data_IF_649322869056
#
_entry.id   IF_649322869056
#
_cell.length_a   1.000
_cell.length_b   1.000
_cell.length_c   1.000
_cell.angle_alpha   90.00
_cell.angle_beta   90.00
_cell.angle_gamma   90.00
#
_symmetry.space_group_name_H-M   'P 1'
#
loop_
_entity.id
_entity.type
_entity.pdbx_description
1 polymer ?
#
# COMPACT_ATOMS: atom_id res chain seq x y z
N UNK A 1 -24.54 -5.08 -3.98
CA UNK A 1 -23.25 -5.23 -4.89
C UNK A 1 -23.20 -3.69 -5.79
N UNK A 2 -22.68 -2.79 -4.91
CA UNK A 2 -22.56 -1.79 -6.32
C UNK A 2 -21.57 -2.15 -6.95
N UNK A 3 -22.27 -2.14 -8.20
CA UNK A 3 -21.37 -2.49 -9.60
C UNK A 3 -21.56 -0.99 -10.05
N UNK A 4 -20.38 -0.37 -9.46
CA UNK A 4 -19.95 0.90 -9.61
C UNK A 4 -19.21 0.76 -11.12
N UNK A 5 -19.50 0.88 -12.26
CA UNK A 5 -18.45 1.06 -13.39
C UNK A 5 -17.44 1.41 -13.34
N UNK A 6 -16.13 0.77 -13.58
CA UNK A 6 -15.05 1.59 -13.40
C UNK A 6 -15.17 2.61 -14.85
N UNK A 7 -14.04 3.71 -14.59
CA UNK A 7 -14.21 5.01 -15.71
C UNK A 7 -12.81 4.76 -16.72
N UNK A 8 -13.33 4.70 -17.94
CA UNK A 8 -12.40 3.47 -18.89
C UNK A 8 -12.09 4.77 -19.27
N UNK A 9 -12.50 6.13 -19.51
CA UNK A 9 -11.94 6.87 -20.25
C UNK A 9 -12.00 8.63 -18.67
N UNK A 10 -10.93 8.45 -17.71
CA UNK A 10 -10.56 9.42 -17.19
C UNK A 10 -10.29 10.50 -17.60
N UNK A 11 -10.70 11.70 -16.51
CA UNK A 11 -10.76 12.72 -17.17
C UNK A 11 -9.11 13.43 -17.34
N UNK A 12 -8.37 14.04 -18.26
CA UNK A 12 -7.57 14.27 -18.05
C UNK A 12 -6.90 15.86 -18.20
N UNK A 13 -6.25 16.75 -16.78
CA UNK A 13 -6.25 17.49 -16.42
C UNK A 13 -5.39 18.56 -17.55
N UNK A 14 -6.02 19.68 -17.89
CA UNK A 14 -4.84 21.38 -18.92
C UNK A 14 -3.77 21.40 -18.15
N UNK A 15 -3.78 21.29 -16.90
CA UNK A 15 -2.76 21.73 -15.75
C UNK A 15 -2.07 20.25 -15.22
N UNK A 16 -0.69 20.45 -14.82
CA UNK A 16 -0.05 20.01 -14.21
C UNK A 16 -0.50 19.45 -12.65
N UNK A 17 -1.31 18.49 -12.59
CA UNK A 17 -1.36 18.02 -11.35
C UNK A 17 -0.72 17.26 -10.37
N UNK A 18 -0.85 16.80 -9.25
CA UNK A 18 0.18 16.58 -8.21
C UNK A 18 0.02 14.80 -8.24
N UNK A 19 -1.62 14.20 -8.70
CA UNK A 19 -1.91 12.63 -9.21
C UNK A 19 -2.33 12.97 -10.48
N UNK A 20 -1.03 13.05 -11.32
CA UNK A 20 -1.65 12.56 -12.56
C UNK A 20 -1.08 11.10 -13.16
N UNK A 21 -2.49 10.69 -13.08
CA UNK A 21 -1.74 9.25 -13.22
C UNK A 21 -3.20 8.63 -13.04
N UNK A 22 -3.56 7.36 -13.76
CA UNK A 22 -4.55 6.39 -13.55
C UNK A 22 -4.34 6.18 -12.14
N UNK A 23 -5.82 5.96 -11.70
CA UNK A 23 -5.84 4.95 -10.21
C UNK A 23 -7.04 4.20 -10.78
N UNK A 24 -6.70 2.92 -10.51
CA UNK A 24 -7.33 1.41 -10.08
C UNK A 24 -7.80 1.16 -8.89
N UNK A 25 -9.06 1.22 -8.69
CA UNK A 25 -9.74 1.38 -7.61
C UNK A 25 -9.70 -0.62 -7.34
N UNK A 26 -9.11 -1.20 -6.85
CA UNK A 26 -8.97 -2.76 -6.89
C UNK A 26 -9.79 -3.50 -5.87
N UNK A 27 -10.11 -2.83 -4.46
CA UNK A 27 -10.64 -3.14 -3.45
C UNK A 27 -11.68 -2.06 -2.65
N UNK A 28 -13.00 -2.45 -2.23
CA UNK A 28 -13.30 -0.83 -1.28
C UNK A 28 -13.64 -1.94 0.13
N UNK A 29 -12.95 -0.88 1.11
CA UNK A 29 -12.99 -1.82 2.91
C UNK A 29 -11.67 -1.88 3.15
N UNK A 30 -12.34 -2.66 4.26
CA UNK A 30 -10.52 -3.57 4.74
C UNK A 30 -11.16 -4.78 6.00
N UNK A 31 -10.36 -5.67 6.39
CA UNK A 31 -10.69 -6.67 6.88
C UNK A 31 -10.04 -6.51 8.44
N UNK A 32 -8.75 -5.49 8.36
CA UNK A 32 -8.12 -5.85 9.60
C UNK A 32 -8.63 -5.07 10.64
N UNK A 33 -9.72 -4.33 11.09
CA UNK A 33 -9.99 -3.70 12.13
C UNK A 33 -9.26 -3.02 13.25
N UNK A 34 -8.56 -2.16 12.82
CA UNK A 34 -7.64 -1.46 13.37
C UNK A 34 -8.37 -0.14 14.14
N UNK A 35 -8.61 0.19 15.51
CA UNK A 35 -9.64 1.12 16.02
C UNK A 35 -9.46 2.70 16.20
N UNK A 36 -8.93 2.23 15.33
CA UNK A 36 -8.29 4.60 15.12
C UNK A 36 -9.00 4.55 13.59
N UNK A 37 -9.35 3.62 12.99
CA UNK A 37 -9.54 3.17 11.17
C UNK A 37 -10.52 3.59 11.17
N UNK A 38 -11.39 5.23 11.22
CA UNK A 38 -12.89 5.22 10.50
C UNK A 38 -13.54 4.34 9.54
N UNK A 39 -12.55 4.72 8.45
CA UNK A 39 -12.46 4.32 7.00
C UNK A 39 -12.60 2.59 6.86
N UNK A 40 -12.01 1.52 7.58
CA UNK A 40 -12.38 0.21 8.23
C UNK A 40 -13.56 0.15 8.49
N UNK A 41 -13.65 0.81 9.39
CA UNK A 41 -15.23 1.00 10.04
C UNK A 41 -16.86 1.12 8.76
N UNK A 42 -16.82 2.42 8.22
CA UNK A 42 -17.55 2.87 7.15
C UNK A 42 -17.46 2.14 5.68
N UNK A 43 -16.64 1.00 5.25
CA UNK A 43 -16.29 0.57 3.72
C UNK A 43 -16.57 -0.42 4.10
N UNK A 44 -17.27 -1.34 5.11
CA UNK A 44 -17.77 -2.95 5.76
C UNK A 44 -18.71 -3.27 4.54
N UNK A 45 -18.70 -4.38 4.42
CA UNK A 45 -18.22 -5.47 4.41
C UNK A 45 -16.89 -5.31 3.19
N UNK A 46 -15.76 -5.87 3.50
CA UNK A 46 -14.63 -5.69 2.37
C UNK A 46 -15.68 -6.41 0.57
N UNK A 47 -14.95 -5.84 -0.44
CA UNK A 47 -15.47 -6.26 -2.00
C UNK A 47 -14.09 -6.22 -2.62
N UNK A 48 -13.68 -7.21 -3.26
CA UNK A 48 -12.41 -7.10 -4.08
C UNK A 48 -13.63 -6.70 -5.76
N UNK A 49 -12.79 -6.60 -6.37
CA UNK A 49 -13.02 -6.22 -7.56
C UNK A 49 -12.40 -7.80 -9.05
N UNK A 50 -12.98 -7.88 -9.86
CA UNK A 50 -12.86 -9.05 -10.05
C UNK A 50 -11.37 -8.92 -11.13
N UNK A 51 -10.28 -10.01 -11.05
CA UNK A 51 -9.27 -9.08 -11.56
C UNK A 51 -8.74 -9.30 -13.31
N UNK A 52 -9.40 -10.12 -13.95
CA UNK A 52 -9.90 -9.93 -15.52
C UNK A 52 -10.69 -8.48 -15.57
N UNK A 53 -11.80 -8.15 -15.14
CA UNK A 53 -12.42 -6.45 -14.89
C UNK A 53 -10.91 -5.67 -14.78
N UNK A 54 -10.47 -5.61 -13.74
CA UNK A 54 -9.53 -4.92 -13.75
C UNK A 54 -8.37 -4.40 -14.76
N UNK A 55 -7.85 -5.65 -14.63
CA UNK A 55 -6.89 -5.95 -16.02
C UNK A 55 -7.48 -5.01 -17.73
N UNK A 56 -8.61 -5.51 -18.28
CA UNK A 56 -9.43 -4.54 -18.83
C UNK A 56 -9.79 -3.46 -19.02
N UNK A 57 -10.09 -2.78 -17.55
CA UNK A 57 -10.27 -1.48 -17.14
C UNK A 57 -9.02 -0.81 -17.11
N UNK A 58 -7.68 -1.41 -16.64
CA UNK A 58 -6.27 -0.92 -16.71
C UNK A 58 -6.24 -0.46 -18.43
N UNK A 59 -6.38 -1.50 -19.53
CA UNK A 59 -6.23 -1.12 -20.78
C UNK A 59 -6.67 -0.18 -21.43
N UNK A 60 -7.91 -0.04 -21.48
CA UNK A 60 -8.84 1.17 -21.44
C UNK A 60 -8.61 2.46 -21.05
N UNK A 61 -8.19 2.38 -19.66
CA UNK A 61 -7.96 3.89 -18.79
C UNK A 61 -6.56 4.35 -19.60
N UNK A 62 -5.50 3.62 -19.64
CA UNK A 62 -4.39 3.71 -20.12
C UNK A 62 -4.05 4.47 -21.36
N UNK A 63 -5.29 3.53 -22.39
CA UNK A 63 -5.43 4.09 -23.90
C UNK A 63 -6.27 5.08 -23.66
N UNK A 64 -6.90 5.57 -23.11
CA UNK A 64 -7.83 6.66 -23.23
C UNK A 64 -7.64 7.86 -23.23
N UNK A 65 -6.33 7.96 -21.75
CA UNK A 65 -5.65 8.92 -20.86
C UNK A 65 -4.25 9.46 -21.29
N UNK A 66 -3.67 8.73 -21.64
CA UNK A 66 -2.00 8.86 -22.15
C UNK A 66 -1.17 8.38 -20.94
N UNK A 67 -1.55 8.59 -19.96
CA UNK A 67 -0.69 8.42 -18.59
C UNK A 67 0.23 7.46 -18.33
N UNK A 68 1.82 7.89 -17.92
CA UNK A 68 2.33 7.30 -18.11
C UNK A 68 3.05 6.34 -16.18
N UNK A 69 1.56 6.37 -15.35
CA UNK A 69 1.50 5.82 -14.18
C UNK A 69 0.36 5.23 -14.25
N UNK A 70 0.18 4.15 -13.15
CA UNK A 70 -1.02 3.19 -12.69
C UNK A 70 -0.79 3.02 -11.47
N UNK A 71 -1.80 3.85 -10.19
CA UNK A 71 -1.54 3.71 -9.15
C UNK A 71 -3.03 2.26 -8.76
N UNK A 72 -2.65 1.38 -8.01
CA UNK A 72 -3.57 0.24 -7.35
C UNK A 72 -4.14 1.22 -6.31
N UNK A 73 -5.43 1.58 -6.01
CA UNK A 73 -6.00 2.38 -4.62
C UNK A 73 -7.09 0.85 -4.09
N UNK A 74 -6.67 1.46 -2.45
CA UNK A 74 -7.58 0.65 -1.46
C UNK A 74 -6.76 0.68 -0.66
N UNK A 75 -7.95 0.80 0.71
CA UNK A 75 -7.37 1.13 1.97
C UNK A 75 -6.31 0.18 2.76
N UNK A 76 -6.17 -1.53 1.74
CA UNK A 76 -4.79 -1.70 2.26
C UNK A 76 -4.78 -2.91 0.86
N UNK A 77 -3.69 -2.44 0.11
CA UNK A 77 -3.51 -3.39 -1.30
C UNK A 77 -2.68 -4.81 -1.05
N UNK A 78 -2.11 -5.02 0.30
CA UNK A 78 -1.48 -6.17 0.26
C UNK A 78 -2.80 -7.36 0.66
N UNK A 79 -3.61 -7.00 1.19
CA UNK A 79 -4.60 -7.93 1.57
C UNK A 79 -5.74 -8.03 0.67
N UNK A 80 -5.64 -7.73 -0.94
CA UNK A 80 -6.59 -7.76 -2.13
C UNK A 80 -5.66 -9.27 -2.42
N UNK A 81 -6.83 -10.58 -3.00
CA UNK A 81 -6.82 -11.79 -3.14
C UNK A 81 -5.79 -12.24 -4.52
N UNK A 82 -5.66 -11.30 -5.21
CA UNK A 82 -5.09 -11.56 -6.61
C UNK A 82 -4.02 -10.31 -6.63
N UNK A 83 -3.63 -9.91 -5.99
CA UNK A 83 -2.50 -8.60 -6.15
C UNK A 83 -1.47 -8.99 -6.76
N UNK A 84 -1.06 -10.20 -6.49
CA UNK A 84 0.37 -10.57 -7.36
C UNK A 84 0.09 -11.11 -8.71
N UNK A 85 -1.21 -11.36 -8.96
CA UNK A 85 -1.40 -12.14 -10.52
C UNK A 85 -1.65 -10.66 -11.51
N UNK A 86 -2.40 -9.65 -11.01
CA UNK A 86 -2.74 -8.69 -11.10
C UNK A 86 -1.38 -7.52 -11.29
N UNK A 87 -0.39 -7.59 -10.54
CA UNK A 87 1.22 -6.95 -10.42
C UNK A 87 1.61 -7.00 -11.71
N UNK A 88 1.77 -8.73 -12.02
CA UNK A 88 2.64 -9.43 -13.09
C UNK A 88 2.00 -8.89 -14.07
N UNK A 89 0.93 -9.01 -13.93
CA UNK A 89 -0.13 -8.58 -15.89
C UNK A 89 0.21 -7.49 -16.12
N UNK A 90 0.53 -6.57 -14.87
CA UNK A 90 1.11 -5.08 -15.54
C UNK A 90 2.22 -4.92 -15.68
N UNK A 91 3.30 -5.67 -15.09
CA UNK A 91 4.20 -5.27 -15.25
C UNK A 91 4.54 -5.71 -16.79
N UNK A 92 3.74 -6.84 -16.99
CA UNK A 92 4.18 -7.67 -18.33
C UNK A 92 3.35 -6.99 -19.71
N UNK A 93 2.79 -6.29 -19.47
CA UNK A 93 1.89 -5.56 -20.44
C UNK A 93 2.66 -4.23 -20.98
N UNK A 94 2.94 -3.40 -19.66
CA UNK A 94 2.98 -1.80 -20.02
C UNK A 94 4.44 -1.65 -19.52
N UNK A 95 5.08 -2.70 -19.22
CA UNK A 95 6.91 -2.24 -18.91
C UNK A 95 7.55 -1.76 -20.22
N UNK A 96 7.28 -1.96 -21.35
CA UNK A 96 7.86 -1.78 -22.52
C UNK A 96 7.45 -0.62 -23.22
N UNK A 97 5.76 -0.36 -22.23
CA UNK A 97 5.66 1.26 -22.67
C UNK A 97 6.20 2.10 -21.78
N UNK A 98 6.69 1.97 -21.07
CA UNK A 98 7.63 3.27 -19.26
C UNK A 98 6.56 3.27 -18.73
N UNK A 99 5.35 2.50 -18.55
CA UNK A 99 4.42 2.73 -17.47
C UNK A 99 4.64 2.42 -16.51
N UNK A 100 4.72 3.51 -15.31
CA UNK A 100 5.09 2.95 -13.71
C UNK A 100 3.90 2.64 -12.77
N UNK A 101 4.14 1.84 -12.20
CA UNK A 101 3.02 1.12 -11.38
C UNK A 101 2.97 1.60 -9.81
N UNK A 102 2.34 1.86 -9.46
CA UNK A 102 2.51 2.59 -7.85
C UNK A 102 1.40 1.90 -6.91
N UNK A 103 2.14 1.49 -5.82
CA UNK A 103 1.22 0.65 -5.33
C UNK A 103 1.51 1.11 -3.22
N UNK A 104 0.12 1.98 -3.65
CA UNK A 104 0.01 2.93 -2.47
C UNK A 104 -0.39 1.31 -0.80
N UNK A 105 -0.79 2.10 0.11
CA UNK A 105 -1.29 1.18 0.84
C UNK A 105 -0.84 -0.29 1.71
N UNK A 106 0.52 -0.08 1.33
CA UNK A 106 1.00 -1.41 1.30
C UNK A 106 1.40 -1.84 2.90
N UNK A 107 1.03 -2.47 3.29
CA UNK A 107 1.34 -3.49 4.66
C UNK A 107 2.62 -3.93 4.91
N UNK A 108 3.85 -4.08 5.87
CA UNK A 108 4.96 -4.50 5.65
C UNK A 108 4.77 -6.01 6.25
N UNK A 109 4.09 -6.87 5.47
CA UNK A 109 3.96 -8.31 5.49
C UNK A 109 4.68 -9.01 4.36
N UNK A 110 5.58 -9.81 4.62
CA UNK A 110 6.57 -10.24 3.73
C UNK A 110 6.06 -10.55 1.97
N UNK A 111 4.88 -10.87 1.96
CA UNK A 111 3.64 -11.53 0.57
C UNK A 111 4.12 -9.73 -0.24
N UNK A 112 3.70 -8.77 0.67
CA UNK A 112 3.82 -7.25 -0.12
C UNK A 112 5.46 -7.08 -1.01
N UNK A 113 6.15 -7.51 -0.32
CA UNK A 113 7.63 -7.30 -0.44
C UNK A 113 8.15 -7.81 -1.75
N UNK A 114 7.85 -8.94 -1.69
CA UNK A 114 8.21 -9.99 -3.51
C UNK A 114 7.46 -9.59 -4.60
N UNK A 115 6.68 -8.64 -3.92
CA UNK A 115 5.33 -8.34 -5.09
C UNK A 115 6.25 -6.64 -5.29
N UNK A 116 6.79 -5.64 -4.23
CA UNK A 116 7.30 -4.28 -4.61
C UNK A 116 8.59 -5.04 -5.20
N UNK A 117 9.57 -6.04 -4.76
CA UNK A 117 11.05 -6.04 -5.59
C UNK A 117 10.71 -6.11 -7.14
N UNK A 118 9.12 -6.64 -7.47
CA UNK A 118 9.12 -6.79 -8.81
C UNK A 118 8.73 -5.32 -9.77
N UNK A 119 7.92 -4.63 -9.04
CA UNK A 119 7.41 -3.54 -9.14
C UNK A 119 8.66 -2.22 -9.09
N UNK A 120 9.85 -2.25 -8.43
CA UNK A 120 10.85 -1.68 -8.56
C UNK A 120 12.03 -2.06 -9.90
N UNK A 121 12.00 -2.43 -10.32
CA UNK A 121 12.46 -2.81 -11.74
C UNK A 121 12.56 -2.14 -12.90
N UNK A 122 11.22 -1.49 -12.62
CA UNK A 122 10.59 -0.12 -13.52
C UNK A 122 11.11 1.22 -12.44
N UNK A 123 10.87 1.56 -11.36
CA UNK A 123 11.39 2.51 -10.44
C UNK A 123 11.27 2.44 -9.15
N UNK A 124 12.72 3.01 -8.80
CA UNK A 124 12.55 2.84 -7.43
C UNK A 124 11.43 4.24 -6.46
N UNK A 125 10.78 3.09 -6.09
CA UNK A 125 9.49 4.01 -5.26
C UNK A 125 10.18 4.49 -3.56
N UNK A 126 10.12 5.10 -2.74
CA UNK A 126 10.31 5.06 -1.11
C UNK A 126 9.28 4.08 -0.37
N UNK A 127 9.58 3.45 -0.29
CA UNK A 127 9.16 2.50 0.73
C UNK A 127 8.74 3.05 2.46
N UNK A 128 7.07 3.10 2.93
CA UNK A 128 6.89 3.56 3.51
C UNK A 128 6.19 2.57 4.68
N UNK A 129 6.46 2.39 5.91
CA UNK A 129 5.57 1.24 6.83
C UNK A 129 4.49 2.26 7.81
N UNK A 130 3.46 2.00 8.28
CA UNK A 130 3.26 2.06 9.66
C UNK A 130 2.85 1.67 10.75
N UNK A 131 3.46 1.49 11.22
CA UNK A 131 3.69 0.50 12.45
C UNK A 131 2.67 1.35 13.48
N UNK A 132 1.84 2.93 13.29
CA UNK A 132 1.15 3.60 14.07
C UNK A 132 1.54 4.02 15.56
N UNK A 133 2.52 2.67 16.11
CA UNK A 133 2.92 2.80 17.72
C UNK A 133 4.29 2.23 17.89
N UNK A 134 4.85 2.55 18.79
CA UNK A 134 6.40 2.50 18.82
C UNK A 134 6.42 0.96 19.52
N UNK A 135 5.62 1.01 20.55
CA UNK A 135 5.23 -0.07 21.82
C UNK A 135 4.64 -1.50 21.04
N UNK A 136 4.66 -3.04 21.17
CA UNK A 136 4.02 -3.59 20.82
C UNK A 136 2.39 -3.16 21.79
N UNK A 137 2.33 -3.65 23.31
CA UNK A 137 1.68 -2.92 24.28
C UNK A 137 0.68 -2.27 23.42
N UNK A 138 1.13 -0.90 22.81
CA UNK A 138 0.16 0.26 21.72
C UNK A 138 -0.95 0.04 20.70
N UNK A 139 0.39 -0.96 19.95
CA UNK A 139 -0.23 -1.34 18.64
C UNK A 139 -1.53 -2.64 18.99
N UNK A 140 -1.16 -3.32 20.33
CA UNK A 140 -2.09 -4.52 20.39
C UNK A 140 -3.71 -3.75 20.59
N UNK A 141 -3.41 -2.78 21.94
CA UNK A 141 -4.40 -1.35 22.32
C UNK A 141 -5.18 -0.90 21.00
N UNK A 142 -4.71 -0.58 19.87
CA UNK A 142 -5.37 -0.34 18.79
C UNK A 142 -5.92 -1.31 17.66
N UNK A 143 -5.52 -2.53 18.05
CA UNK A 143 -5.70 -3.47 16.87
C UNK A 143 -5.11 -3.54 15.61
N UNK A 144 -3.63 -2.92 15.48
CA UNK A 144 -2.76 -2.97 14.49
C UNK A 144 -2.53 -4.07 13.83
N UNK A 145 -2.20 -5.33 14.36
CA UNK A 145 -2.16 -6.57 14.26
C UNK A 145 -0.37 -6.86 13.49
N UNK A 146 0.18 -5.91 13.54
CA UNK A 146 1.45 -6.03 13.40
C UNK A 146 2.11 -6.23 14.95
N UNK A 147 3.53 -7.50 14.37
CA UNK A 147 4.44 -7.69 15.60
C UNK A 147 5.75 -6.74 15.23
N UNK A 148 6.58 -6.64 16.38
CA UNK A 148 7.60 -6.28 16.34
C UNK A 148 8.25 -7.27 15.32
N UNK A 149 8.59 -8.10 15.42
CA UNK A 149 9.63 -9.31 14.41
C UNK A 149 8.90 -8.89 12.73
N UNK A 150 7.83 -8.76 12.92
CA UNK A 150 7.09 -8.76 11.11
C UNK A 150 7.89 -7.41 10.83
N UNK A 151 7.78 -6.29 11.63
CA UNK A 151 8.45 -5.27 11.61
C UNK A 151 9.80 -5.31 11.14
N UNK A 152 10.39 -5.77 11.60
CA UNK A 152 12.42 -5.66 11.63
C UNK A 152 12.31 -6.43 10.06
N UNK A 153 11.23 -8.02 10.09
CA UNK A 153 11.50 -8.88 9.46
C UNK A 153 11.64 -7.94 7.70
N UNK A 154 10.17 -7.42 7.87
CA UNK A 154 9.97 -6.62 6.86
C UNK A 154 10.98 -5.34 6.75
N UNK A 155 11.43 -4.87 7.21
CA UNK A 155 12.54 -3.77 7.03
C UNK A 155 13.87 -4.38 6.53
N UNK A 156 14.15 -5.56 6.96
CA UNK A 156 15.45 -6.26 6.61
C UNK A 156 15.29 -6.83 4.98
N UNK A 157 14.02 -7.49 4.50
CA UNK A 157 13.97 -7.86 3.40
C UNK A 157 13.82 -6.77 2.64
N UNK A 158 13.82 -5.69 2.94
CA UNK A 158 13.40 -4.45 2.20
C UNK A 158 14.67 -3.70 2.26
N UNK A 159 15.99 -3.73 2.85
CA UNK A 159 17.32 -3.44 2.94
C UNK A 159 18.12 -4.33 2.01
N UNK A 160 18.08 -5.37 2.00
CA UNK A 160 18.13 -6.99 1.32
C UNK A 160 17.97 -7.19 -0.43
N UNK A 161 16.81 -6.11 -0.44
CA UNK A 161 16.54 -5.57 -1.81
C UNK A 161 16.42 -4.41 -2.35
N UNK A 162 17.64 -4.18 -1.55
CA UNK A 162 18.13 -2.86 -2.34
C UNK A 162 17.57 -1.66 -1.92
N UNK A 163 16.10 -1.28 -1.20
CA UNK A 163 16.00 -0.10 -0.16
C UNK A 163 17.56 0.49 0.59
N UNK A 164 17.45 1.63 0.34
CA UNK A 164 18.75 2.53 1.29
C UNK A 164 17.64 3.15 3.04
N UNK A 165 16.40 3.23 2.49
CA UNK A 165 15.57 4.41 2.85
C UNK A 165 13.98 3.95 3.25
N UNK A 166 13.79 3.97 5.14
CA UNK A 166 12.49 3.60 5.12
C UNK A 166 11.51 4.41 5.55
N UNK A 167 10.65 4.95 5.57
CA UNK A 167 10.03 5.96 5.95
C UNK A 167 8.20 5.45 7.03
N UNK A 168 8.86 5.84 8.41
CA UNK A 168 7.94 5.38 9.31
C UNK A 168 6.94 6.13 9.93
N UNK A 169 5.50 5.56 9.81
CA UNK A 169 4.38 6.56 10.49
C UNK A 169 3.97 6.26 11.61
N UNK A 170 4.02 7.28 12.71
CA UNK A 170 3.73 6.91 13.76
C UNK A 170 2.50 8.13 14.33
N UNK A 171 1.45 7.86 15.48
CA UNK A 171 0.30 8.59 16.11
C UNK A 171 1.37 8.75 17.07
N UNK A 172 0.68 9.79 17.88
CA UNK A 172 1.14 10.36 19.17
C UNK A 172 -0.43 10.97 19.56
N UNK A 173 -0.91 10.59 21.17
CA UNK A 173 -1.93 10.73 21.67
C UNK A 173 -2.85 9.68 21.48
N UNK A 174 -2.53 8.25 21.24
CA UNK A 174 -3.34 7.16 21.07
C UNK A 174 -3.78 6.88 22.77
N UNK A 175 -4.80 6.76 22.71
CA UNK A 175 -5.75 6.07 24.12
C UNK A 175 -4.73 5.01 24.61
N UNK A 176 -4.54 5.34 26.12
CA UNK A 176 -3.80 4.87 27.04
C UNK A 176 -2.33 4.76 26.80
N UNK A 177 -1.79 5.60 25.84
CA UNK A 177 -0.55 6.16 25.46
C UNK A 177 0.32 6.25 27.12
N UNK A 178 1.47 5.97 26.96
CA UNK A 178 2.46 6.03 27.75
C UNK A 178 3.66 6.74 27.61
N UNK A 179 4.59 7.60 28.40
CA UNK A 179 5.92 8.02 28.17
C UNK A 179 6.70 6.74 27.40
N UNK A 180 6.33 5.57 28.20
CA UNK A 180 7.00 4.68 27.43
C UNK A 180 6.77 3.53 26.26
N UNK A 181 5.74 4.26 25.83
CA UNK A 181 4.98 3.85 24.68
C UNK A 181 5.70 4.98 23.34
N UNK A 182 6.00 6.41 23.62
CA UNK A 182 6.53 7.13 22.65
C UNK A 182 7.67 7.18 22.76
N UNK A 183 8.75 6.82 23.99
CA UNK A 183 9.94 6.55 23.98
C UNK A 183 10.57 5.07 23.08
N UNK A 184 9.40 4.07 23.07
CA UNK A 184 9.18 2.88 21.85
C UNK A 184 9.47 3.17 20.46
N UNK A 185 8.98 4.19 20.28
CA UNK A 185 9.20 4.87 18.43
C UNK A 185 10.77 5.15 18.46
N UNK A 186 11.53 5.59 19.13
CA UNK A 186 12.95 5.94 19.09
C UNK A 186 13.76 4.30 18.93
N UNK A 187 13.24 3.67 19.88
CA UNK A 187 13.62 2.05 20.05
C UNK A 187 13.45 1.36 18.84
N UNK A 188 11.93 1.29 18.54
CA UNK A 188 11.78 0.56 17.29
C UNK A 188 12.59 0.88 15.76
N UNK A 189 12.69 2.45 15.90
CA UNK A 189 13.17 2.54 14.59
C UNK A 189 14.73 2.52 14.61
N UNK A 190 15.46 2.51 15.84
CA UNK A 190 17.21 1.85 16.19
C UNK A 190 17.28 0.67 15.71
N UNK A 191 16.19 0.12 16.27
CA UNK A 191 16.38 -1.31 15.43
C UNK A 191 16.28 -1.43 14.33
N UNK A 192 15.16 -0.97 13.60
CA UNK A 192 15.51 -1.41 12.03
C UNK A 192 16.31 -0.27 11.16
N UNK A 193 17.20 -0.06 12.00
CA UNK A 193 18.30 0.94 11.29
C UNK A 193 19.73 0.10 11.37
N UNK A 194 19.20 -1.35 12.41
CA UNK A 194 20.50 -2.22 12.85
C UNK A 194 20.27 -3.22 11.94
N UNK A 195 19.28 -3.48 11.08
CA UNK A 195 18.56 -4.45 10.12
C UNK A 195 19.64 -4.49 8.98
#
# INVERSE_FOLDING_TARGET
>A
VCSSDLIEKPVVPFIKATQDRVTLEIQRGCIRGCRFCQAGMIYRPLRERDVEELKESARAMLKNSGHEEISLSSLSSSDYTHLEELVNFLIDEFKSAGVNISLPSLRIDAFALDVMSKVQDIKKSSLTFAPEAGSQRLRDVINKGLTEEVILHGAHEAFVGGWNRVKLYFMLGLPTETEKDMKGIAHLAERIAEE
#
